data_IF_497913541660
#
_entry.id   IF_497913541660
#
_cell.length_a   1.000
_cell.length_b   1.000
_cell.length_c   1.000
_cell.angle_alpha   90.00
_cell.angle_beta   90.00
_cell.angle_gamma   90.00
#
_symmetry.space_group_name_H-M   'P 1'
#
loop_
_entity.id
_entity.type
_entity.pdbx_description
1 polymer ?
#
# COMPACT_ATOMS: atom_id res chain seq x y z
N UNK A 1 -7.56 1.12 -2.54
CA UNK A 1 -8.44 -0.34 -2.02
C UNK A 1 -7.08 -1.53 -1.28
N UNK A 2 -7.77 -2.35 -0.83
CA UNK A 2 -7.08 -2.32 0.25
C UNK A 2 -7.18 -4.30 -0.30
N UNK A 3 -6.16 -5.04 -0.35
CA UNK A 3 -6.29 -6.68 -0.24
C UNK A 3 -5.16 -7.45 0.28
N UNK A 4 -5.32 -8.77 0.43
CA UNK A 4 -4.45 -9.64 1.31
C UNK A 4 -4.46 -10.98 0.54
N UNK A 5 -3.17 -11.65 0.69
CA UNK A 5 -3.22 -12.69 0.17
C UNK A 5 -2.06 -13.79 1.36
N UNK A 6 -2.43 -14.82 1.18
CA UNK A 6 -1.78 -15.72 2.35
C UNK A 6 -1.16 -16.78 1.43
N UNK A 7 -1.69 -17.13 0.54
CA UNK A 7 -1.46 -18.16 -0.92
C UNK A 7 -1.84 -18.15 -1.88
N UNK A 8 -2.04 -18.01 -2.79
CA UNK A 8 -2.67 -17.56 -4.11
C UNK A 8 -2.78 -16.38 -4.61
N UNK A 9 -4.37 -16.38 -4.99
CA UNK A 9 -4.70 -14.70 -5.57
C UNK A 9 -4.86 -13.39 -5.12
N UNK A 10 -4.88 -12.67 -5.22
CA UNK A 10 -5.50 -11.44 -4.44
C UNK A 10 -6.83 -11.50 -3.99
N UNK A 11 -7.18 -11.54 -2.56
CA UNK A 11 -8.59 -11.36 -2.28
C UNK A 11 -8.77 -10.20 -1.35
N UNK A 12 -10.08 -10.39 -0.69
CA UNK A 12 -10.53 -9.45 0.47
C UNK A 12 -10.32 -9.93 1.47
N UNK A 13 -9.70 -11.27 1.46
CA UNK A 13 -10.07 -12.35 2.64
C UNK A 13 -8.84 -12.77 2.34
N UNK A 14 -8.25 -13.31 3.64
CA UNK A 14 -7.29 -14.57 3.52
C UNK A 14 -7.17 -15.31 5.20
N UNK A 15 -7.08 -16.51 5.07
CA UNK A 15 -6.74 -16.97 6.24
C UNK A 15 -5.17 -16.98 6.43
N UNK A 16 -4.68 -16.60 7.91
CA UNK A 16 -3.31 -16.35 8.04
C UNK A 16 -3.07 -17.45 9.06
N UNK A 17 -2.15 -17.99 9.37
CA UNK A 17 -1.92 -19.11 10.56
C UNK A 17 -0.46 -18.98 10.97
N UNK A 18 -0.40 -19.82 11.94
CA UNK A 18 1.36 -19.39 13.09
C UNK A 18 2.94 -19.22 12.03
N UNK A 19 2.23 -20.31 10.79
CA UNK A 19 3.50 -20.41 9.69
C UNK A 19 3.49 -19.99 8.19
N UNK A 20 2.17 -18.58 8.19
CA UNK A 20 1.76 -18.06 6.82
C UNK A 20 1.70 -16.44 7.42
N UNK A 21 2.60 -16.17 6.73
CA UNK A 21 2.91 -14.37 6.80
C UNK A 21 2.02 -13.91 5.61
N UNK A 22 0.58 -13.73 6.06
CA UNK A 22 -0.16 -12.48 4.67
C UNK A 22 0.60 -11.64 4.43
N UNK A 23 0.74 -11.63 2.66
CA UNK A 23 1.34 -10.20 2.42
C UNK A 23 -0.15 -9.29 1.67
N UNK A 24 -0.28 -7.63 2.56
CA UNK A 24 -0.71 -7.11 1.94
C UNK A 24 -0.32 -5.61 0.85
N UNK A 25 -1.59 -5.60 0.09
CA UNK A 25 -1.71 -4.58 -1.34
C UNK A 25 -2.77 -3.43 -1.01
N UNK A 26 -2.06 -2.41 -1.05
CA UNK A 26 -2.68 -1.05 -0.93
C UNK A 26 -2.84 -0.42 -2.79
N UNK A 27 -3.54 -0.50 -2.75
CA UNK A 27 -3.76 -0.02 -4.30
C UNK A 27 -4.82 1.56 -4.65
N UNK A 28 -4.14 2.45 -5.29
CA UNK A 28 -4.56 3.62 -5.55
C UNK A 28 -4.86 4.41 -6.90
N UNK A 29 -5.65 4.60 -7.26
CA UNK A 29 -5.49 5.13 -9.01
C UNK A 29 -5.17 6.89 -9.02
N UNK A 30 -4.22 6.54 -10.04
CA UNK A 30 -3.94 8.47 -10.78
C UNK A 30 -5.06 8.62 -10.75
N UNK A 31 -5.33 9.98 -11.47
CA UNK A 31 -6.23 10.60 -11.63
C UNK A 31 -5.96 11.32 -12.91
N UNK A 32 -6.80 11.40 -14.00
CA UNK A 32 -6.54 11.66 -15.36
C UNK A 32 -5.62 13.09 -15.65
N UNK A 33 -5.27 13.76 -14.71
CA UNK A 33 -5.23 15.24 -14.46
C UNK A 33 -3.81 15.29 -13.82
N UNK A 34 -3.30 14.34 -13.79
CA UNK A 34 -2.48 14.12 -12.76
C UNK A 34 -1.10 15.27 -13.47
N UNK A 35 -1.08 14.79 -14.50
CA UNK A 35 -0.15 16.05 -15.34
C UNK A 35 -0.18 17.32 -15.51
N UNK A 36 -1.45 17.74 -14.78
CA UNK A 36 -1.80 18.99 -15.04
C UNK A 36 -1.14 19.72 -14.00
N UNK A 37 -1.01 19.05 -13.07
CA UNK A 37 -0.28 19.13 -11.51
C UNK A 37 1.31 19.62 -11.46
N UNK A 38 1.95 20.44 -10.81
CA UNK A 38 3.14 20.79 -11.00
C UNK A 38 3.83 20.02 -9.73
N UNK A 39 2.94 19.52 -8.95
CA UNK A 39 3.29 19.41 -7.49
C UNK A 39 2.24 17.98 -7.62
N UNK A 40 2.31 16.89 -6.62
CA UNK A 40 1.62 15.61 -6.66
C UNK A 40 1.78 14.91 -5.70
N UNK A 41 1.10 15.36 -4.10
CA UNK A 41 0.66 14.77 -3.08
C UNK A 41 0.14 13.59 -3.12
N UNK A 42 0.69 12.60 -2.99
CA UNK A 42 0.32 11.45 -2.53
C UNK A 42 0.27 10.42 -1.74
N UNK A 43 -0.26 9.71 -0.15
CA UNK A 43 -0.53 8.99 0.64
C UNK A 43 -1.35 7.78 0.72
N UNK A 44 -0.82 7.18 1.10
CA UNK A 44 -1.86 6.12 2.19
C UNK A 44 -1.71 5.65 3.05
N UNK A 45 -2.73 5.52 3.96
CA UNK A 45 -2.54 5.54 5.43
C UNK A 45 -3.29 3.75 5.57
N UNK A 46 -2.92 3.38 6.67
CA UNK A 46 -3.51 1.61 6.72
C UNK A 46 -3.26 1.14 8.14
N UNK A 47 -4.59 1.00 9.07
CA UNK A 47 -4.44 0.55 10.47
C UNK A 47 -4.79 -0.76 10.47
N UNK A 48 -3.27 -1.53 10.71
CA UNK A 48 -3.45 -3.01 10.99
C UNK A 48 -4.41 -3.10 12.25
N UNK A 49 -4.48 -4.49 12.32
CA UNK A 49 -4.80 -5.09 13.55
C UNK A 49 -3.85 -6.09 14.70
N UNK A 50 -4.17 -5.28 15.75
CA UNK A 50 -3.21 -5.45 17.40
C UNK A 50 -2.44 -6.80 16.99
N UNK A 51 -2.94 -7.69 16.36
CA UNK A 51 -2.81 -9.06 16.18
C UNK A 51 -1.16 -9.27 15.59
N UNK A 52 -1.19 -8.43 14.32
CA UNK A 52 -0.37 -8.15 13.40
C UNK A 52 0.98 -7.23 13.29
N UNK A 53 2.30 -7.88 13.44
CA UNK A 53 3.35 -7.05 13.03
C UNK A 53 3.99 -7.09 11.97
N UNK A 54 3.86 -6.07 11.18
CA UNK A 54 4.60 -5.07 9.68
C UNK A 54 6.13 -5.74 9.72
N UNK A 55 6.39 -6.20 8.82
CA UNK A 55 7.64 -6.30 8.26
C UNK A 55 8.40 -5.23 7.52
N UNK A 56 8.51 -4.02 7.95
CA UNK A 56 9.33 -2.85 7.53
C UNK A 56 9.97 -2.76 5.96
N UNK A 57 10.93 -4.41 6.01
CA UNK A 57 11.71 -4.05 5.50
C UNK A 57 10.89 -4.67 3.80
N UNK A 58 9.91 -5.68 4.15
CA UNK A 58 8.84 -6.26 3.13
C UNK A 58 8.19 -4.91 2.03
N UNK A 59 8.22 -3.62 2.56
CA UNK A 59 7.23 -2.65 1.99
C UNK A 59 8.13 -2.33 0.92
N UNK A 60 7.17 -2.51 -0.44
CA UNK A 60 7.59 -1.70 -1.73
C UNK A 60 6.43 -1.33 -2.36
N UNK A 61 6.69 -0.14 -3.31
CA UNK A 61 6.40 0.88 -3.71
C UNK A 61 6.25 0.91 -5.07
N UNK A 62 4.72 0.49 -5.73
CA UNK A 62 5.60 0.60 -7.49
C UNK A 62 4.22 1.41 -7.91
N UNK A 63 4.31 2.25 -9.63
CA UNK A 63 3.59 2.82 -10.37
C UNK A 63 3.71 1.78 -11.18
N UNK A 64 2.06 1.08 -11.21
CA UNK A 64 1.76 -0.01 -12.74
C UNK A 64 0.97 0.79 -13.67
N UNK A 65 0.92 0.29 -15.29
CA UNK A 65 -0.12 -0.16 -15.65
C UNK A 65 -1.39 -0.59 -15.51
N UNK A 66 -2.15 -0.66 -16.42
CA UNK A 66 -3.79 -0.82 -16.30
C UNK A 66 -3.21 -2.36 -16.07
N UNK A 67 -2.76 -3.16 -16.88
CA UNK A 67 -2.09 -4.56 -17.26
C UNK A 67 -1.44 -5.08 -16.43
N UNK A 68 -0.85 -4.13 -15.37
CA UNK A 68 0.61 -4.29 -14.25
C UNK A 68 1.71 -4.81 -15.03
N UNK A 69 1.96 -4.90 -16.44
CA UNK A 69 3.22 -5.27 -17.41
C UNK A 69 4.14 -4.38 -17.23
N UNK A 70 4.00 -3.05 -16.73
CA UNK A 70 5.02 -2.03 -16.81
C UNK A 70 4.67 -1.83 -14.76
N UNK A 71 6.23 -1.65 -14.44
CA UNK A 71 6.46 -1.43 -13.06
C UNK A 71 7.20 -0.46 -13.34
N UNK A 72 7.19 0.50 -11.79
CA UNK A 72 8.39 1.54 -12.20
C UNK A 72 8.37 1.47 -10.30
N UNK A 73 9.50 0.82 -9.83
CA UNK A 73 9.71 0.98 -8.47
C UNK A 73 9.83 2.54 -7.71
N UNK A 74 9.38 2.78 -6.62
CA UNK A 74 9.16 4.43 -6.31
C UNK A 74 9.39 4.01 -4.73
N UNK A 75 10.00 3.14 -4.24
CA UNK A 75 10.13 2.94 -2.56
C UNK A 75 11.04 3.74 -2.19
N UNK A 76 12.03 3.49 -2.33
CA UNK A 76 13.37 4.70 -2.46
C UNK A 76 12.62 6.57 -2.03
N UNK A 77 11.65 6.70 -2.92
CA UNK A 77 11.30 7.90 -2.33
C UNK A 77 10.21 8.42 -1.12
N UNK A 78 9.62 6.89 -1.47
CA UNK A 78 8.55 7.25 -0.52
C UNK A 78 8.52 7.22 1.00
N UNK A 79 8.19 8.26 1.86
CA UNK A 79 8.29 8.49 3.36
C UNK A 79 7.63 7.35 4.10
N UNK A 80 8.20 6.53 4.04
CA UNK A 80 7.53 5.46 5.11
C UNK A 80 7.44 5.32 6.82
N UNK A 81 6.47 5.40 7.55
CA UNK A 81 6.46 5.70 8.85
C UNK A 81 5.41 4.53 9.58
N UNK A 82 5.07 3.73 10.60
CA UNK A 82 4.75 3.30 11.30
C UNK A 82 4.85 3.80 12.98
N UNK A 83 3.67 4.27 13.30
CA UNK A 83 3.20 4.82 14.54
C UNK A 83 2.28 3.73 15.45
N UNK A 84 2.46 2.76 16.10
CA UNK A 84 1.65 1.67 15.96
C UNK A 84 1.21 0.78 14.79
N UNK A 85 0.33 0.60 15.04
CA UNK A 85 -0.47 -0.16 14.08
C UNK A 85 -0.95 0.66 12.57
N UNK A 86 -0.49 1.59 12.11
CA UNK A 86 -0.74 2.73 11.37
C UNK A 86 0.35 2.84 10.44
N UNK A 87 0.62 1.96 9.45
CA UNK A 87 1.09 2.51 8.60
C UNK A 87 0.69 3.82 7.53
N UNK A 88 1.66 4.69 7.00
CA UNK A 88 1.44 5.35 5.93
C UNK A 88 2.57 5.55 5.39
N UNK A 89 2.37 5.96 4.19
CA UNK A 89 3.38 5.79 2.80
C UNK A 89 2.96 7.11 2.13
N UNK A 90 3.87 7.81 2.25
CA UNK A 90 3.58 9.49 2.15
C UNK A 90 4.73 9.95 0.47
N UNK A 91 4.41 10.46 -0.56
CA UNK A 91 5.27 11.23 -1.24
C UNK A 91 4.59 12.94 -1.25
N UNK A 92 5.60 13.44 -0.91
CA UNK A 92 5.52 14.55 -0.73
C UNK A 92 5.37 15.69 -1.93
N UNK A 93 6.28 14.76 -3.09
CA UNK A 93 6.05 14.97 -4.51
C UNK A 93 6.51 13.36 -5.68
N UNK A 94 4.98 12.89 -5.43
CA UNK A 94 5.18 11.49 -6.53
C UNK A 94 6.07 12.18 -7.31
N UNK A 95 5.96 13.61 -8.24
CA UNK A 95 6.32 14.02 -10.00
C UNK A 95 8.02 13.69 -9.93
N UNK A 96 8.62 13.50 -8.16
CA UNK A 96 10.03 13.47 -8.66
C UNK A 96 10.55 11.51 -8.84
N UNK A 97 9.58 10.88 -8.73
CA UNK A 97 9.72 9.62 -9.20
C UNK A 97 8.92 9.08 -10.38
N UNK A 98 7.62 9.79 -10.40
CA UNK A 98 6.86 9.87 -12.08
C UNK A 98 6.47 11.25 -12.58
N UNK A 99 7.37 11.82 -12.86
CA UNK A 99 6.75 12.99 -13.32
C UNK A 99 5.93 13.32 -14.89
N UNK A 100 5.96 12.08 -15.40
CA UNK A 100 4.28 12.03 -16.14
C UNK A 100 3.38 10.74 -15.99
N UNK A 101 2.41 10.48 -16.12
CA UNK A 101 1.22 9.86 -15.56
C UNK A 101 1.56 8.52 -16.92
N UNK A 102 2.07 8.39 -17.94
CA UNK A 102 2.07 7.80 -18.98
C UNK A 102 1.41 6.76 -19.47
N UNK A 103 1.70 5.70 -19.03
CA UNK A 103 1.27 4.59 -19.26
C UNK A 103 0.50 3.95 -17.79
N UNK A 104 0.94 4.60 -16.84
CA UNK A 104 0.87 4.28 -15.35
C UNK A 104 -0.89 5.01 -14.90
N UNK A 105 -1.30 3.92 -14.30
CA UNK A 105 -2.30 4.08 -13.89
C UNK A 105 -2.84 3.87 -12.37
N UNK A 106 -1.97 3.22 -11.27
CA UNK A 106 -2.09 3.32 -10.17
C UNK A 106 -0.85 3.60 -9.32
N UNK A 107 -1.02 3.79 -7.97
CA UNK A 107 -0.08 3.63 -7.22
C UNK A 107 -0.11 1.99 -6.50
N UNK A 108 0.79 1.45 -6.05
CA UNK A 108 0.42 -0.04 -5.34
C UNK A 108 1.98 -0.38 -4.31
N UNK A 109 1.12 -0.17 -3.29
CA UNK A 109 2.25 -0.27 -1.73
C UNK A 109 2.06 -1.96 -1.24
N UNK A 110 2.53 -2.18 -1.50
CA UNK A 110 2.66 -4.28 -0.94
C UNK A 110 3.58 -4.25 0.33
N UNK A 111 3.31 -4.83 1.61
CA UNK A 111 3.84 -5.10 2.57
C UNK A 111 3.56 -6.27 3.14
N UNK A 112 4.30 -7.61 3.97
CA UNK A 112 4.07 -8.57 4.74
C UNK A 112 3.74 -7.85 6.26
N UNK A 113 3.33 -9.08 7.01
CA UNK A 113 2.84 -8.73 8.26
C UNK A 113 2.72 -10.49 8.92
N UNK A 114 3.39 -10.65 9.79
CA UNK A 114 3.39 -11.66 11.26
C UNK A 114 2.24 -11.47 11.68
N UNK A 115 2.27 -12.83 12.24
CA UNK A 115 0.85 -12.99 13.29
C UNK A 115 2.08 -13.10 14.68
N UNK A 116 1.59 -12.27 15.68
CA UNK A 116 2.03 -11.72 16.84
C UNK A 116 1.55 -12.52 18.12
N UNK A 117 1.56 -12.88 19.80
CA UNK A 117 1.64 -13.65 20.63
C UNK A 117 -0.03 -12.94 21.07
N UNK A 118 -0.70 -11.79 20.35
CA UNK A 118 -1.96 -10.94 20.41
C UNK A 118 -3.44 -11.68 20.35
N UNK A 119 -2.24 -12.66 18.34
CA UNK A 119 -3.52 -13.33 18.09
C UNK A 119 -4.54 -14.19 18.44
N UNK A 120 -5.63 -14.62 18.53
CA UNK A 120 -6.32 -15.12 19.09
C UNK A 120 -6.70 -16.07 18.05
N UNK A 121 -6.04 -17.18 17.78
CA UNK A 121 -6.15 -18.40 16.75
C UNK A 121 -7.97 -18.98 16.73
N UNK A 122 -8.93 -18.53 15.55
CA UNK A 122 -9.31 -18.94 14.79
C UNK A 122 -10.66 -17.53 14.69
N UNK A 123 -10.23 -16.55 14.79
CA UNK A 123 -10.80 -15.27 14.81
C UNK A 123 -10.82 -14.32 13.49
N UNK A 124 -11.47 -13.96 12.76
CA UNK A 124 -11.38 -13.09 11.99
C UNK A 124 -10.81 -11.61 12.00
N UNK A 125 -9.85 -11.23 11.74
CA UNK A 125 -9.66 -10.28 12.23
C UNK A 125 -9.64 -9.06 10.83
N UNK A 126 -9.87 -7.71 10.70
CA UNK A 126 -10.36 -7.17 9.82
C UNK A 126 -8.69 -6.01 9.85
N UNK A 127 -8.74 -5.48 8.88
CA UNK A 127 -7.49 -4.21 8.64
C UNK A 127 -8.09 -3.34 7.41
N UNK A 128 -7.92 -2.07 8.04
CA UNK A 128 -8.83 -0.99 7.23
C UNK A 128 -7.72 -0.32 6.53
N UNK A 129 -7.98 0.13 5.38
CA UNK A 129 -6.85 1.44 4.26
C UNK A 129 -8.02 2.23 4.24
N UNK A 130 -7.61 3.66 5.21
CA UNK A 130 -8.16 5.11 5.23
C UNK A 130 -7.74 5.57 3.87
N UNK A 131 -8.52 6.21 2.88
CA UNK A 131 -8.19 7.19 1.85
C UNK A 131 -7.96 8.49 2.43
N UNK A 132 -6.78 8.94 2.42
CA UNK A 132 -7.32 10.64 2.52
C UNK A 132 -7.51 11.42 1.11
N UNK A 133 -7.67 12.48 1.31
CA UNK A 133 -8.29 13.32 -0.05
C UNK A 133 -6.67 13.54 -0.37
N UNK A 134 -6.06 13.14 -1.77
CA UNK A 134 -5.22 12.92 -2.55
C UNK A 134 -5.42 14.60 -3.46
N UNK A 135 -4.69 15.43 -2.79
CA UNK A 135 -4.48 16.93 -3.13
C UNK A 135 -3.46 17.23 -4.05
N UNK A 136 -3.38 17.59 -5.85
CA UNK A 136 -2.61 18.42 -6.29
C UNK A 136 -2.53 19.86 -5.54
N UNK A 137 -1.49 20.61 -5.42
CA UNK A 137 -1.29 22.33 -5.62
C UNK A 137 -1.67 22.67 -6.91
N UNK A 138 -2.00 23.58 -6.97
CA UNK A 138 -2.07 24.66 -8.25
C UNK A 138 -1.14 25.49 -8.25
#
# INVERSE_FOLDING_TARGET
MKQVRSDGDWSDFAAAGNDIDPEYRLVGTLPKSYDSFPVYHYEFDDVMDQSFTLDKSSIKVVAASADGKTMKDLTSIAEITLSGQMLTVNFADLKKGLPEIGEFRTITATYTAHLNMLATAGLAHENEMQRLPIRGSR
#
